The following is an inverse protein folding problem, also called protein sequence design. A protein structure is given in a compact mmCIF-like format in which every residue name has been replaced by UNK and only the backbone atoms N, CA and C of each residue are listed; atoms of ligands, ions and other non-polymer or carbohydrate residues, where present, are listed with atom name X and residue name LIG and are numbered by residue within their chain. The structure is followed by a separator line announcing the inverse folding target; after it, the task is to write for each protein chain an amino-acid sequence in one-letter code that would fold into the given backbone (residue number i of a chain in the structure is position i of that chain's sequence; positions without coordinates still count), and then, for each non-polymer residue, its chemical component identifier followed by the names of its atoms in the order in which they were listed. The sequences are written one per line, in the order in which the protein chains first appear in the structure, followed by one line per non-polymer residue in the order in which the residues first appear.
data_IF_611783956072
#
_entry.id   IF_611783956072
#
_cell.length_a   1.000
_cell.length_b   1.000
_cell.length_c   1.000
_cell.angle_alpha   90.00
_cell.angle_beta   90.00
_cell.angle_gamma   90.00
#
_symmetry.space_group_name_H-M   'P 1'
#
loop_
_entity.id
_entity.type
_entity.pdbx_description
1 polymer ?
#
# COMPACT_ATOMS: atom_id res chain seq x y z
N UNK A 1 -3.77 13.23 44.12
CA UNK A 1 -3.92 13.67 43.38
C UNK A 1 -5.08 13.60 42.12
N UNK A 2 -5.71 14.27 41.90
CA UNK A 2 -7.30 14.24 41.18
C UNK A 2 -6.57 15.03 39.59
N UNK A 3 -6.98 14.35 38.39
CA UNK A 3 -6.74 14.64 37.11
C UNK A 3 -6.94 13.77 36.42
N UNK A 4 -7.62 13.50 35.24
CA UNK A 4 -8.93 14.06 34.96
C UNK A 4 -9.02 12.98 33.92
N UNK A 5 -10.66 12.58 33.42
CA UNK A 5 -11.07 11.81 32.47
C UNK A 5 -11.36 12.69 31.10
N UNK A 6 -10.96 12.31 30.21
CA UNK A 6 -11.58 13.37 29.27
C UNK A 6 -11.55 12.05 27.72
N UNK A 7 -12.62 11.35 27.35
CA UNK A 7 -12.86 10.62 25.93
C UNK A 7 -12.93 12.12 25.09
N UNK A 8 -12.06 11.96 23.98
CA UNK A 8 -12.48 12.80 22.87
C UNK A 8 -12.21 11.80 21.32
N UNK A 9 -12.92 10.90 21.00
CA UNK A 9 -12.30 10.72 19.32
C UNK A 9 -11.81 12.29 18.31
N UNK A 10 -10.97 11.95 17.68
CA UNK A 10 -11.38 12.81 16.80
C UNK A 10 -10.34 11.38 15.84
N UNK A 11 -10.51 10.67 15.12
CA UNK A 11 -10.53 9.92 13.36
C UNK A 11 -10.69 11.52 12.88
N UNK A 12 -9.94 12.40 12.50
CA UNK A 12 -9.60 13.18 11.14
C UNK A 12 -9.34 12.23 10.26
N UNK A 13 -10.70 12.16 8.99
CA UNK A 13 -10.94 11.97 7.92
C UNK A 13 -11.07 13.20 7.59
N UNK A 14 -9.82 13.72 6.89
CA UNK A 14 -9.85 14.79 6.17
C UNK A 14 -10.27 14.37 4.70
N UNK A 15 -11.72 13.96 4.64
CA UNK A 15 -12.46 14.49 3.42
C UNK A 15 -12.20 16.13 2.86
N UNK A 16 -10.95 16.19 2.42
CA UNK A 16 -11.35 17.77 0.96
C UNK A 16 -12.17 16.94 -0.16
N UNK A 17 -13.12 17.28 0.35
CA UNK A 17 -14.39 17.25 -0.70
C UNK A 17 -14.13 18.77 -1.28
N UNK A 18 -13.28 18.90 -2.29
CA UNK A 18 -13.60 20.21 -2.90
C UNK A 18 -14.75 20.03 -3.47
N UNK A 19 -15.87 20.91 -3.38
CA UNK A 19 -16.93 21.17 -4.10
C UNK A 19 -17.06 21.84 -5.13
N UNK A 20 -16.32 21.58 -6.04
CA UNK A 20 -16.46 22.21 -7.32
C UNK A 20 -18.08 22.82 -7.77
N UNK A 21 -18.19 23.89 -7.49
CA UNK A 21 -19.48 24.29 -7.97
C UNK A 21 -19.53 24.03 -9.54
N UNK A 22 -20.03 22.92 -9.56
CA UNK A 22 -20.54 22.13 -11.07
C UNK A 22 -21.47 22.80 -12.14
N UNK A 23 -20.68 23.54 -12.58
CA UNK A 23 -20.94 24.33 -14.00
C UNK A 23 -21.49 23.30 -15.08
N UNK A 24 -22.75 22.84 -14.74
CA UNK A 24 -23.42 22.08 -15.67
C UNK A 24 -23.31 22.51 -16.96
N UNK A 25 -22.54 22.13 -17.82
CA UNK A 25 -22.71 22.65 -18.62
C UNK A 25 -23.35 21.66 -20.30
N UNK A 26 -24.68 22.12 -20.38
CA UNK A 26 -25.70 21.01 -21.30
C UNK A 26 -25.13 20.42 -22.62
N UNK A 27 -24.01 20.24 -22.60
CA UNK A 27 -23.21 19.69 -23.83
C UNK A 27 -22.12 18.90 -23.27
N UNK A 28 -21.98 18.71 -22.51
CA UNK A 28 -20.54 17.31 -21.36
C UNK A 28 -21.33 15.84 -21.98
N UNK A 29 -20.45 15.56 -23.11
CA UNK A 29 -20.68 14.21 -23.28
C UNK A 29 -21.11 13.16 -22.56
N UNK A 30 -22.15 12.39 -22.33
CA UNK A 30 -22.17 11.08 -21.16
C UNK A 30 -20.91 10.39 -21.34
N UNK A 31 -20.45 9.92 -22.02
CA UNK A 31 -19.14 9.35 -21.89
C UNK A 31 -18.01 9.85 -21.13
N UNK A 32 -17.90 10.93 -20.97
CA UNK A 32 -16.84 11.02 -20.04
C UNK A 32 -17.11 11.36 -18.89
N UNK A 33 -18.17 11.54 -18.15
CA UNK A 33 -18.41 11.38 -16.75
C UNK A 33 -18.60 10.11 -16.29
N UNK A 34 -18.86 8.71 -16.68
CA UNK A 34 -18.79 7.29 -16.29
C UNK A 34 -17.32 6.95 -15.93
N UNK A 35 -16.67 7.48 -16.71
CA UNK A 35 -14.78 7.83 -16.41
C UNK A 35 -13.98 7.98 -15.34
N UNK A 36 -14.94 9.02 -15.17
CA UNK A 36 -14.86 10.02 -13.87
C UNK A 36 -15.12 9.69 -12.63
N UNK A 37 -15.86 8.00 -12.46
CA UNK A 37 -16.82 7.50 -11.29
C UNK A 37 -15.42 6.07 -11.22
N UNK A 38 -14.98 5.44 -12.28
CA UNK A 38 -14.24 3.98 -12.15
C UNK A 38 -12.68 4.59 -10.83
N UNK A 39 -13.27 4.54 -10.17
CA UNK A 39 -11.22 4.43 -9.34
C UNK A 39 -11.05 3.46 -9.63
N UNK A 40 -9.78 3.52 -9.96
CA UNK A 40 -8.71 2.73 -10.11
C UNK A 40 -8.33 2.12 -8.57
N UNK A 41 -7.74 0.89 -8.68
CA UNK A 41 -7.55 0.62 -6.78
C UNK A 41 -6.07 -0.33 -7.67
N UNK A 42 -5.38 -0.26 -7.21
CA UNK A 42 -4.23 -0.80 -7.14
C UNK A 42 -3.01 -0.95 -5.94
N UNK A 43 -2.75 -2.46 -5.96
CA UNK A 43 -2.51 -3.21 -4.48
C UNK A 43 -0.40 -3.59 -4.96
N UNK A 44 0.07 -3.64 -4.22
CA UNK A 44 1.34 -4.08 -3.95
C UNK A 44 1.48 -4.78 -2.89
N UNK A 45 1.95 -6.20 -2.70
CA UNK A 45 1.77 -6.97 -1.82
C UNK A 45 2.90 -7.66 -1.71
N UNK A 46 3.99 -7.79 -0.74
CA UNK A 46 5.41 -8.55 -0.72
C UNK A 46 4.98 -9.43 0.78
N UNK A 47 5.56 -10.63 0.55
CA UNK A 47 5.85 -11.70 1.52
C UNK A 47 7.10 -12.49 1.35
N UNK A 48 7.56 -11.92 2.41
CA UNK A 48 9.60 -12.57 2.55
C UNK A 48 9.30 -13.52 3.55
N UNK A 49 9.93 -15.03 3.22
CA UNK A 49 10.10 -16.07 4.20
C UNK A 49 11.67 -16.51 3.70
N UNK A 50 12.15 -16.43 2.85
CA UNK A 50 13.05 -17.48 2.83
C UNK A 50 14.47 -16.28 2.81
N UNK A 51 14.47 -15.91 4.38
CA UNK A 51 15.86 -15.16 4.35
C UNK A 51 16.95 -16.29 4.87
N UNK A 52 18.43 -15.81 5.00
CA UNK A 52 19.24 -16.42 5.10
C UNK A 52 19.31 -17.05 6.62
N UNK A 53 19.24 -15.70 7.50
CA UNK A 53 19.41 -15.82 9.13
C UNK A 53 17.65 -15.70 9.20
N UNK A 54 17.13 -16.53 10.32
CA UNK A 54 15.43 -16.49 10.62
C UNK A 54 14.25 -16.97 9.97
N UNK A 55 14.61 -17.66 9.13
CA UNK A 55 13.27 -17.66 8.14
C UNK A 55 12.07 -17.87 8.81
N UNK A 56 11.15 -17.42 7.96
CA UNK A 56 10.15 -17.30 8.63
C UNK A 56 8.68 -18.24 8.04
N UNK A 57 7.90 -18.92 8.54
CA UNK A 57 7.07 -19.63 7.47
C UNK A 57 5.95 -19.66 6.98
N UNK A 58 5.27 -18.00 7.40
CA UNK A 58 4.10 -17.51 7.00
C UNK A 58 4.06 -16.62 6.09
N UNK A 59 4.76 -15.78 5.80
CA UNK A 59 4.85 -14.70 4.92
C UNK A 59 4.41 -14.73 3.57
N UNK A 60 4.82 -15.49 3.10
CA UNK A 60 4.40 -16.15 1.26
C UNK A 60 2.81 -16.44 1.49
N UNK A 61 2.56 -17.43 2.33
CA UNK A 61 1.34 -17.47 2.50
C UNK A 61 0.08 -16.33 2.96
N UNK A 62 0.59 -15.46 3.45
CA UNK A 62 -0.50 -14.13 4.43
C UNK A 62 0.09 -13.69 2.97
N UNK A 63 0.56 -13.18 2.05
CA UNK A 63 0.52 -12.40 0.99
C UNK A 63 -0.09 -13.23 0.03
N UNK A 64 -0.51 -14.71 -0.36
CA UNK A 64 -1.12 -15.27 -1.70
C UNK A 64 -2.61 -15.11 -1.06
N UNK A 65 -2.61 -14.74 0.81
CA UNK A 65 -4.41 -14.89 0.64
C UNK A 65 -4.72 -13.10 0.52
N UNK A 66 -3.34 -12.37 0.74
CA UNK A 66 -3.68 -10.99 0.89
C UNK A 66 -4.31 -10.55 -0.97
N UNK A 67 -3.38 -10.98 -1.61
CA UNK A 67 -2.98 -11.06 -3.16
C UNK A 67 -5.02 -11.57 -3.55
N UNK A 68 -5.08 -12.80 -3.41
CA UNK A 68 -6.40 -13.25 -3.61
C UNK A 68 -8.24 -12.13 -3.01
N UNK A 69 -7.96 -12.02 -1.98
CA UNK A 69 -8.81 -10.85 -1.57
C UNK A 69 -8.83 -9.45 -2.08
N UNK A 70 -7.62 -8.90 -2.12
CA UNK A 70 -7.55 -7.69 -2.55
C UNK A 70 -8.22 -7.92 -4.33
N UNK A 71 -7.57 -8.98 -4.90
CA UNK A 71 -7.93 -9.24 -6.14
C UNK A 71 -9.82 -9.35 -6.48
N UNK A 72 -10.50 -10.19 -4.97
CA UNK A 72 -11.55 -10.20 -5.15
C UNK A 72 -12.51 -9.08 -4.73
N UNK A 73 -11.73 -7.86 -4.27
CA UNK A 73 -12.11 -6.79 -4.09
C UNK A 73 -11.81 -5.24 -5.09
N UNK A 74 -11.38 -6.28 -6.68
CA UNK A 74 -10.99 -5.63 -7.50
C UNK A 74 -9.54 -4.22 -7.77
N UNK A 75 -8.82 -4.91 -6.77
CA UNK A 75 -7.52 -4.23 -6.94
C UNK A 75 -6.92 -4.69 -8.31
N UNK A 76 -6.33 -3.97 -8.79
CA UNK A 76 -4.81 -4.69 -9.46
C UNK A 76 -3.71 -5.05 -8.41
N UNK A 77 -3.66 -5.95 -8.59
CA UNK A 77 -2.82 -7.05 -7.74
C UNK A 77 -1.11 -7.11 -8.00
N UNK A 78 -0.25 -6.43 -7.78
CA UNK A 78 1.01 -6.98 -7.85
C UNK A 78 1.04 -7.60 -6.53
N UNK A 79 1.58 -8.89 -6.88
CA UNK A 79 2.44 -9.93 -5.70
C UNK A 79 3.72 -9.75 -6.00
N UNK A 80 4.83 -9.88 -4.87
CA UNK A 80 6.17 -10.35 -4.66
C UNK A 80 6.19 -11.39 -3.88
N UNK A 81 7.18 -12.47 -3.82
CA UNK A 81 7.46 -13.28 -3.03
C UNK A 81 8.78 -13.19 -2.63
N UNK A 82 9.59 -13.33 -1.76
CA UNK A 82 10.78 -13.85 -1.05
C UNK A 82 11.55 -13.24 -2.32
N UNK A 83 11.33 -11.34 -2.18
CA UNK A 83 11.96 -10.56 -2.83
C UNK A 83 13.33 -10.00 -2.25
N UNK A 84 14.46 -9.86 -3.31
CA UNK A 84 15.63 -9.15 -3.11
C UNK A 84 15.46 -7.57 -3.00
N UNK A 85 16.36 -6.70 -2.50
CA UNK A 85 16.44 -5.31 -2.10
C UNK A 85 15.89 -4.56 -3.20
N UNK A 86 16.62 -5.29 -5.13
CA UNK A 86 16.42 -5.30 -6.25
C UNK A 86 14.66 -4.99 -7.02
N UNK A 87 14.68 -6.32 -6.37
CA UNK A 87 13.31 -6.46 -6.99
C UNK A 87 12.17 -5.86 -5.71
N UNK A 88 12.71 -5.50 -4.21
CA UNK A 88 11.41 -4.56 -3.98
C UNK A 88 11.29 -3.26 -4.44
N UNK A 89 12.71 -2.33 -4.49
CA UNK A 89 12.52 -1.10 -5.11
C UNK A 89 12.11 -0.99 -6.45
N UNK A 90 12.38 -2.23 -7.06
CA UNK A 90 11.46 -1.89 -8.56
C UNK A 90 9.48 -2.11 -8.65
N UNK A 91 9.40 -3.05 -7.44
CA UNK A 91 8.21 -3.14 -7.64
C UNK A 91 7.61 -1.61 -6.62
N UNK A 92 8.22 -1.17 -5.86
CA UNK A 92 7.24 0.12 -5.49
C UNK A 92 8.22 1.23 -6.18
N UNK A 93 8.66 1.18 -6.90
CA UNK A 93 8.65 2.23 -8.16
C UNK A 93 7.37 2.17 -9.22
N UNK A 94 7.00 0.96 -9.75
CA UNK A 94 6.31 0.86 -10.70
C UNK A 94 4.82 0.75 -9.89
N UNK A 95 4.91 0.46 -8.56
CA UNK A 95 3.56 0.44 -8.24
C UNK A 95 3.08 2.20 -7.76
N UNK A 96 4.18 3.39 -7.28
CA UNK A 96 4.07 4.19 -7.60
C UNK A 96 4.09 4.98 -8.82
N UNK A 97 4.48 4.35 -10.21
CA UNK A 97 4.01 4.81 -11.76
C UNK A 97 2.31 4.74 -11.91
N UNK A 98 2.07 3.28 -11.37
CA UNK A 98 0.24 2.96 -11.45
C UNK A 98 -0.28 3.70 -11.07
N UNK A 99 -0.25 4.38 -9.43
CA UNK A 99 -0.81 5.57 -8.95
C UNK A 99 -0.73 6.68 -9.38
N UNK A 100 0.21 6.79 -10.21
CA UNK A 100 0.06 8.13 -11.01
C UNK A 100 -0.37 8.52 -12.36
N UNK A 101 -0.61 7.17 -12.51
CA UNK A 101 -1.48 7.52 -14.33
C UNK A 101 -2.92 8.05 -13.83
N UNK A 102 -3.61 7.81 -12.70
CA UNK A 102 -4.74 8.36 -12.32
C UNK A 102 -4.79 9.08 -11.06
N UNK A 103 -5.47 10.24 -11.26
CA UNK A 103 -5.35 11.27 -10.08
C UNK A 103 -7.07 10.94 -9.03
N UNK A 104 -7.85 10.05 -9.72
CA UNK A 104 -8.77 9.35 -8.24
C UNK A 104 -8.16 7.60 -7.86
N UNK A 105 -6.76 7.56 -7.82
CA UNK A 105 -6.38 6.30 -7.42
C UNK A 105 -6.36 5.98 -6.12
N UNK A 106 -6.86 4.29 -6.12
CA UNK A 106 -6.66 3.81 -4.81
C UNK A 106 -5.45 3.32 -4.17
N UNK A 107 -4.62 3.42 -3.80
CA UNK A 107 -3.25 2.27 -3.44
C UNK A 107 -3.42 1.88 -2.20
N UNK A 108 -3.36 0.63 -2.03
CA UNK A 108 -2.96 -0.15 -1.38
C UNK A 108 -1.60 -1.17 -1.35
N UNK A 109 -0.27 -0.86 -0.30
CA UNK A 109 0.63 -1.73 0.44
C UNK A 109 0.53 -2.75 1.28
N UNK A 110 1.03 -3.90 1.13
CA UNK A 110 1.28 -4.46 2.28
C UNK A 110 2.50 -5.20 2.35
N UNK A 111 2.72 -5.61 3.31
CA UNK A 111 4.61 -6.27 3.82
C UNK A 111 4.36 -7.44 4.48
N UNK A 112 4.68 -8.18 4.70
CA UNK A 112 4.59 -9.70 5.59
C UNK A 112 5.97 -9.99 5.80
N UNK A 113 7.43 -9.71 6.37
CA UNK A 113 8.36 -10.62 6.59
C UNK A 113 9.08 -9.71 7.83
N UNK A 114 10.57 -9.58 7.43
CA UNK A 114 10.82 -8.84 8.60
C UNK A 114 11.01 -7.46 8.30
N UNK A 115 10.67 -6.63 9.62
CA UNK A 115 10.89 -5.31 9.58
C UNK A 115 11.77 -4.88 10.91
N UNK A 116 12.73 -3.92 10.58
CA UNK A 116 13.33 -2.85 12.10
C UNK A 116 12.59 -1.59 12.10
N UNK A 117 12.95 -1.21 13.10
CA UNK A 117 12.13 0.55 13.38
C UNK A 117 13.46 1.07 14.24
N UNK A 118 14.07 2.40 13.24
CA UNK A 118 14.82 3.45 13.78
C UNK A 118 14.20 4.61 13.94
N UNK A 119 14.02 5.37 14.93
CA UNK A 119 13.93 6.23 15.41
C UNK A 119 12.27 7.25 14.33
N UNK A 120 11.34 6.08 14.29
CA UNK A 120 10.00 6.12 14.12
C UNK A 120 9.92 5.91 12.15
N UNK A 121 11.33 5.43 11.99
CA UNK A 121 10.77 5.34 10.29
C UNK A 121 11.25 3.71 10.40
N UNK A 122 10.05 2.77 9.59
CA UNK A 122 10.09 1.45 9.32
C UNK A 122 11.13 1.07 8.09
N UNK A 123 11.48 -0.16 8.04
CA UNK A 123 12.98 -0.53 7.00
C UNK A 123 11.89 -2.09 7.22
N UNK A 124 11.94 -2.20 5.89
CA UNK A 124 11.08 -3.23 5.11
C UNK A 124 12.69 -4.46 4.77
N UNK A 125 12.82 -5.62 5.36
CA UNK A 125 14.14 -6.44 4.87
C UNK A 125 13.86 -6.93 3.94
N UNK A 126 14.82 -7.33 2.85
CA UNK A 126 14.63 -7.98 1.61
C UNK A 126 15.17 -8.78 2.05
N UNK A 127 15.16 -10.92 1.14
CA UNK A 127 15.46 -11.88 1.77
C UNK A 127 17.30 -12.11 1.68
N UNK A 128 17.86 -10.92 0.97
CA UNK A 128 19.38 -10.70 0.73
C UNK A 128 20.21 -10.06 1.37
N UNK A 129 19.13 -9.62 2.92
CA UNK A 129 20.27 -8.97 3.32
C UNK A 129 21.20 -9.31 4.65
N UNK A 130 22.24 -9.15 4.26
CA UNK A 130 23.20 -10.06 4.88
C UNK A 130 23.79 -8.99 6.17
N UNK A 131 24.12 -9.53 7.41
CA UNK A 131 24.32 -8.50 8.66
C UNK A 131 25.62 -8.38 8.33
N UNK A 132 26.25 -7.53 7.96
CA UNK A 132 27.48 -7.33 7.95
C UNK A 132 28.18 -7.41 9.58
N UNK A 133 28.77 -8.43 9.68
CA UNK A 133 29.95 -7.77 11.18
C UNK A 133 30.48 -6.43 10.92
N UNK A 134 30.53 -5.51 11.11
CA UNK A 134 31.18 -4.40 11.70
C UNK A 134 31.84 -4.70 13.07
N UNK A 135 32.58 -5.18 12.78
CA UNK A 135 33.73 -5.59 14.16
C UNK A 135 34.66 -4.49 13.97
#
# INVERSE_FOLDING_TARGET
MKFLLLNLLVFSVISMSACTKDQINPLSNPVNDVRDMVKERVALVIGNSNYQVDPLSNPVNDARDMEKVLGELGFDVTLKVNADQMTMESAIDAFGDKLRKSAKAVGLFYYSGHGAQDRGTNYLIPINSIHSNVG
#
